data_IF_394802209629
#
_entry.id   IF_394802209629
#
_cell.length_a   1.000
_cell.length_b   1.000
_cell.length_c   1.000
_cell.angle_alpha   90.00
_cell.angle_beta   90.00
_cell.angle_gamma   90.00
#
_symmetry.space_group_name_H-M   'P 1'
#
loop_
_entity.id
_entity.type
_entity.pdbx_description
1 polymer ?
#
# COMPACT_ATOMS: atom_id res chain seq x y z
N UNK A 1 -22.95 -4.89 -4.77
CA UNK A 1 -22.21 -6.01 -5.34
C UNK A 1 -21.62 -6.46 -4.79
N UNK A 2 -21.55 -7.36 -4.24
CA UNK A 2 -20.54 -8.08 -3.32
C UNK A 2 -19.75 -9.51 -4.34
N UNK A 3 -19.13 -8.91 -4.99
CA UNK A 3 -18.27 -10.29 -5.48
C UNK A 3 -16.95 -10.76 -4.46
N UNK A 4 -16.71 -11.74 -4.05
CA UNK A 4 -16.04 -12.86 -2.88
C UNK A 4 -14.44 -12.51 -3.94
N UNK A 5 -13.58 -12.36 -2.93
CA UNK A 5 -12.57 -13.23 -3.91
C UNK A 5 -12.61 -14.65 -4.01
N UNK A 6 -12.37 -15.00 -4.68
CA UNK A 6 -12.32 -16.15 -5.82
C UNK A 6 -10.84 -16.52 -5.61
N UNK A 7 -10.20 -16.82 -4.32
CA UNK A 7 -9.15 -17.87 -4.51
C UNK A 7 -9.56 -19.33 -5.65
N UNK A 8 -8.47 -19.00 -6.63
CA UNK A 8 -8.72 -20.19 -6.99
C UNK A 8 -7.69 -21.56 -6.10
N UNK A 9 -8.27 -22.62 -6.42
CA UNK A 9 -7.23 -23.74 -5.34
C UNK A 9 -6.49 -24.25 -6.21
N UNK A 10 -4.79 -23.26 -6.10
CA UNK A 10 -3.51 -24.03 -5.69
C UNK A 10 -2.89 -24.67 -4.53
N UNK A 11 -2.77 -26.15 -4.87
CA UNK A 11 -2.55 -26.76 -3.78
C UNK A 11 -1.48 -26.49 -1.85
N UNK A 12 -2.72 -26.03 -1.32
CA UNK A 12 -1.97 -26.36 0.48
C UNK A 12 -0.73 -26.26 0.54
N UNK A 13 0.13 -25.22 0.96
CA UNK A 13 0.29 -24.82 2.21
C UNK A 13 -0.04 -22.98 2.47
N UNK A 14 -1.58 -22.94 3.42
CA UNK A 14 -1.81 -22.20 3.67
C UNK A 14 -0.94 -22.04 5.33
N UNK A 15 0.07 -22.13 5.38
CA UNK A 15 1.39 -21.85 6.79
C UNK A 15 1.58 -20.67 6.52
N UNK A 16 1.21 -19.85 7.33
CA UNK A 16 1.71 -18.70 7.84
C UNK A 16 1.99 -17.89 6.85
N UNK A 17 0.83 -16.95 6.61
CA UNK A 17 1.03 -15.76 6.37
C UNK A 17 0.99 -15.10 8.07
N UNK A 18 2.39 -14.29 7.97
CA UNK A 18 2.67 -14.09 9.21
C UNK A 18 2.23 -12.58 9.92
N UNK A 19 1.18 -12.91 9.87
CA UNK A 19 0.40 -11.96 10.58
C UNK A 19 0.69 -12.01 12.24
N UNK A 20 1.21 -10.85 12.90
CA UNK A 20 1.51 -11.05 14.27
C UNK A 20 0.43 -10.62 15.29
N UNK A 21 -0.02 -11.59 15.80
CA UNK A 21 -1.16 -11.94 16.90
C UNK A 21 -1.12 -12.91 17.68
N UNK A 22 -1.95 -13.17 19.18
CA UNK A 22 -1.61 -11.87 20.07
C UNK A 22 -1.54 -13.08 21.75
N UNK A 23 -0.80 -12.00 22.23
CA UNK A 23 -1.04 -12.47 24.08
C UNK A 23 -0.47 -11.43 24.60
N UNK A 24 -1.73 -10.83 25.61
CA UNK A 24 -1.77 -10.30 26.97
C UNK A 24 -1.18 -8.44 26.22
N UNK A 25 -0.76 -8.39 26.14
CA UNK A 25 -0.17 -6.42 25.69
C UNK A 25 0.54 -6.31 24.30
N UNK A 26 0.98 -5.14 24.33
CA UNK A 26 0.69 -4.43 23.01
C UNK A 26 1.27 -4.37 21.66
N UNK A 27 0.66 -4.26 20.86
CA UNK A 27 0.88 -4.55 19.52
C UNK A 27 0.26 -4.33 18.06
N UNK A 28 -1.08 -3.94 18.11
CA UNK A 28 -2.11 -3.36 16.55
C UNK A 28 -1.36 -1.78 17.15
N UNK A 29 -2.32 -0.84 16.77
CA UNK A 29 -2.77 0.59 17.15
C UNK A 29 -3.28 0.63 18.37
N UNK A 30 -3.21 -0.42 19.02
CA UNK A 30 -4.07 -0.67 20.14
C UNK A 30 -4.05 -1.96 21.00
N UNK A 31 -3.18 -3.06 20.67
CA UNK A 31 -2.32 -4.62 21.11
C UNK A 31 -3.01 -5.49 20.21
N UNK A 32 -2.16 -6.92 19.94
CA UNK A 32 -1.78 -7.80 18.88
C UNK A 32 -3.45 -8.40 18.68
N UNK A 33 -3.63 -9.08 17.29
CA UNK A 33 -5.18 -9.23 16.99
C UNK A 33 -5.27 -11.02 16.75
N UNK A 34 -5.84 -11.89 16.07
CA UNK A 34 -5.57 -13.30 15.38
C UNK A 34 -6.65 -13.08 14.42
N UNK A 35 -6.05 -14.10 13.68
CA UNK A 35 -6.07 -14.83 12.42
C UNK A 35 -7.48 -14.82 12.05
N UNK A 36 -8.08 -16.00 13.00
CA UNK A 36 -9.48 -16.20 13.20
C UNK A 36 -10.45 -14.68 13.34
N UNK A 37 -9.72 -14.05 14.12
CA UNK A 37 -10.33 -12.27 14.10
C UNK A 37 -9.88 -11.44 12.94
N UNK A 38 -9.61 -11.86 12.09
CA UNK A 38 -9.13 -10.58 11.19
C UNK A 38 -10.79 -10.39 10.58
N UNK A 39 -11.50 -11.29 10.37
CA UNK A 39 -12.97 -11.17 9.36
C UNK A 39 -12.57 -10.63 8.30
N UNK A 40 -12.80 -10.03 7.35
CA UNK A 40 -13.48 -9.49 5.91
C UNK A 40 -12.15 -8.79 5.84
N UNK A 41 -11.15 -8.59 4.83
CA UNK A 41 -9.36 -7.72 5.16
C UNK A 41 -9.47 -7.03 3.50
N UNK A 42 -9.40 -6.05 3.59
CA UNK A 42 -8.95 -5.19 2.70
C UNK A 42 -7.44 -5.14 2.82
N UNK A 43 -6.74 -5.41 1.76
CA UNK A 43 -5.14 -5.69 1.68
C UNK A 43 -4.03 -4.41 0.95
N UNK A 44 -4.88 -3.69 0.62
CA UNK A 44 -3.77 -2.49 0.08
C UNK A 44 -5.14 -1.37 -0.12
N UNK A 45 -5.13 -0.61 1.19
CA UNK A 45 -5.49 0.70 0.92
C UNK A 45 -5.02 1.73 1.95
N UNK A 46 -5.38 3.16 1.56
CA UNK A 46 -4.31 4.35 2.27
C UNK A 46 -5.74 5.28 3.29
N UNK A 47 -5.61 6.04 4.08
CA UNK A 47 -5.89 6.84 4.94
C UNK A 47 -5.33 7.82 5.05
N UNK A 48 -4.16 8.35 4.24
CA UNK A 48 -3.43 9.32 4.12
C UNK A 48 -2.67 9.66 2.93
N UNK A 49 -2.62 10.25 2.20
CA UNK A 49 -1.69 9.90 0.69
C UNK A 49 -1.09 11.00 0.00
N UNK A 50 0.31 11.55 -0.38
CA UNK A 50 0.38 12.47 -1.16
C UNK A 50 1.29 12.09 -2.53
N UNK A 51 0.71 12.12 -3.63
CA UNK A 51 1.25 11.44 -4.74
C UNK A 51 1.73 12.58 -5.81
N UNK A 52 2.01 14.21 -5.30
CA UNK A 52 1.73 15.03 -6.17
C UNK A 52 3.40 14.71 -7.19
N UNK A 53 4.27 14.50 -6.39
CA UNK A 53 5.04 14.80 -6.83
C UNK A 53 5.48 13.55 -7.96
N UNK A 54 5.03 12.53 -8.05
CA UNK A 54 5.17 11.46 -8.76
C UNK A 54 4.19 11.39 -10.16
N UNK A 55 2.81 10.99 -9.60
CA UNK A 55 1.72 11.10 -10.61
C UNK A 55 1.48 12.18 -11.08
N UNK A 56 1.66 13.86 -10.57
CA UNK A 56 0.40 14.64 -11.19
C UNK A 56 1.24 15.05 -12.52
N UNK A 57 0.02 14.90 -13.42
CA UNK A 57 0.08 15.22 -15.24
C UNK A 57 -0.36 16.22 -15.33
N UNK A 58 -0.41 17.39 -15.90
CA UNK A 58 -0.40 18.76 -16.09
C UNK A 58 -1.75 17.86 -17.58
N UNK A 59 -2.97 18.20 -17.06
CA UNK A 59 -4.38 18.37 -17.81
C UNK A 59 -4.56 19.04 -19.32
N UNK A 60 -5.13 18.82 -20.27
CA UNK A 60 -5.49 19.53 -21.31
C UNK A 60 -5.52 20.57 -20.89
N UNK A 61 -4.86 21.99 -22.20
CA UNK A 61 -4.83 23.24 -21.31
C UNK A 61 -6.59 24.32 -21.61
N UNK A 62 -7.60 23.59 -22.76
CA UNK A 62 -8.64 24.24 -22.48
C UNK A 62 -9.10 23.41 -21.39
N UNK A 63 -8.60 22.46 -20.53
CA UNK A 63 -9.75 22.01 -19.25
C UNK A 63 -8.76 22.59 -18.13
N UNK A 64 -8.07 23.12 -18.04
CA UNK A 64 -7.20 23.57 -16.96
C UNK A 64 -8.07 24.27 -15.83
N UNK A 65 -9.06 25.29 -15.95
CA UNK A 65 -9.82 25.79 -15.61
C UNK A 65 -10.76 25.07 -14.49
N UNK A 66 -10.96 24.00 -14.72
CA UNK A 66 -12.00 22.62 -14.06
C UNK A 66 -11.24 22.01 -12.98
N UNK A 67 -9.61 22.44 -12.46
CA UNK A 67 -8.83 21.80 -11.87
C UNK A 67 -8.48 22.64 -10.71
N UNK A 68 -9.80 22.95 -9.76
CA UNK A 68 -9.41 24.07 -8.82
C UNK A 68 -9.04 22.81 -7.38
N UNK A 69 -8.71 24.18 -6.07
CA UNK A 69 -8.48 23.13 -4.69
C UNK A 69 -9.40 22.55 -4.44
N UNK A 70 -10.68 22.47 -4.77
CA UNK A 70 -11.92 21.74 -4.36
C UNK A 70 -12.42 21.10 -5.26
N UNK A 71 -12.70 19.64 -4.92
CA UNK A 71 -13.65 18.90 -6.49
C UNK A 71 -15.12 19.13 -5.81
N UNK A 72 -15.53 19.49 -6.77
CA UNK A 72 -17.10 19.45 -6.58
C UNK A 72 -18.26 19.05 -7.55
N UNK A 73 -19.38 18.71 -7.45
CA UNK A 73 -20.12 17.89 -8.64
C UNK A 73 -20.47 18.70 -9.58
N UNK A 74 -20.16 20.17 -10.08
CA UNK A 74 -19.45 20.69 -11.43
C UNK A 74 -18.11 20.11 -11.94
N UNK A 75 -17.23 19.44 -11.41
CA UNK A 75 -16.12 19.25 -11.83
C UNK A 75 -15.79 18.03 -11.57
N UNK A 76 -16.18 17.49 -10.60
CA UNK A 76 -15.78 15.51 -10.66
C UNK A 76 -15.84 14.98 -11.99
N UNK A 77 -16.86 15.42 -13.14
CA UNK A 77 -16.51 14.65 -14.28
C UNK A 77 -15.27 15.26 -15.00
N UNK A 78 -14.60 15.82 -14.80
CA UNK A 78 -13.01 16.52 -15.25
C UNK A 78 -12.07 15.48 -14.70
N UNK A 79 -12.31 15.53 -13.09
CA UNK A 79 -11.14 15.32 -12.28
C UNK A 79 -11.44 13.51 -12.66
N UNK A 80 -12.67 12.26 -12.80
CA UNK A 80 -12.60 11.43 -12.87
C UNK A 80 -12.04 10.97 -14.62
N UNK A 81 -11.78 11.74 -15.56
CA UNK A 81 -11.21 11.85 -16.67
C UNK A 81 -10.07 11.59 -16.78
N UNK A 82 -9.22 12.94 -15.61
CA UNK A 82 -7.48 13.30 -15.60
C UNK A 82 -7.47 13.55 -14.18
N UNK A 83 -7.62 11.84 -13.42
CA UNK A 83 -7.75 12.62 -11.53
C UNK A 83 -6.29 12.77 -11.34
N UNK A 84 -5.28 12.13 -11.91
CA UNK A 84 -3.70 12.96 -11.88
C UNK A 84 -3.58 14.30 -12.07
N UNK A 85 -4.74 14.53 -13.01
CA UNK A 85 -4.67 16.26 -13.21
C UNK A 85 -5.13 17.43 -12.24
N UNK A 86 -5.57 16.65 -10.95
CA UNK A 86 -6.13 17.25 -9.58
C UNK A 86 -5.43 17.27 -8.85
N UNK A 87 -4.66 18.15 -8.62
CA UNK A 87 -3.70 18.33 -7.23
C UNK A 87 -4.45 17.85 -5.75
N UNK A 88 -5.69 18.42 -6.16
CA UNK A 88 -6.51 18.20 -4.72
C UNK A 88 -7.53 16.71 -4.84
N UNK A 89 -6.97 16.15 -6.24
CA UNK A 89 -7.40 14.88 -5.93
C UNK A 89 -6.34 13.61 -5.48
N UNK A 90 -4.83 14.09 -6.15
CA UNK A 90 -3.85 13.26 -5.02
C UNK A 90 -3.23 13.62 -4.22
N UNK A 91 -3.98 14.60 -3.86
CA UNK A 91 -3.78 15.17 -2.07
C UNK A 91 -4.56 14.56 -1.35
N UNK A 92 -4.65 13.50 0.05
CA UNK A 92 -5.41 13.23 0.28
C UNK A 92 -5.12 12.92 1.67
N UNK A 93 -4.72 13.79 2.60
CA UNK A 93 -4.08 14.05 4.07
C UNK A 93 -4.95 15.45 4.81
N UNK A 94 -4.78 15.20 5.64
CA UNK A 94 -6.00 16.75 6.88
C UNK A 94 -7.36 16.26 7.33
N UNK A 95 -7.48 17.46 8.07
CA UNK A 95 -9.17 17.28 9.00
C UNK A 95 -10.29 16.98 8.15
N UNK A 96 -10.31 17.16 6.74
CA UNK A 96 -11.75 17.17 6.21
C UNK A 96 -11.38 15.34 5.93
N UNK A 97 -10.35 14.79 5.22
CA UNK A 97 -10.25 14.01 4.87
C UNK A 97 -10.00 12.56 6.02
N UNK A 98 -8.97 13.17 7.30
CA UNK A 98 -9.44 12.04 8.11
C UNK A 98 -10.72 11.92 8.78
N UNK A 99 -11.66 12.74 8.74
CA UNK A 99 -13.30 12.54 9.04
C UNK A 99 -14.04 12.07 8.45
N UNK A 100 -13.82 11.91 6.97
CA UNK A 100 -14.14 11.19 5.91
C UNK A 100 -13.61 9.59 5.69
N UNK A 101 -12.31 9.23 5.96
CA UNK A 101 -12.12 8.46 6.42
C UNK A 101 -12.43 7.64 7.79
N UNK A 102 -13.05 7.68 8.76
CA UNK A 102 -13.68 7.40 9.96
C UNK A 102 -14.92 7.29 9.72
N UNK A 103 -15.51 7.82 8.89
CA UNK A 103 -16.66 7.49 8.15
C UNK A 103 -16.95 6.44 7.51
N UNK A 104 -15.54 6.31 6.51
CA UNK A 104 -16.30 5.40 5.61
C UNK A 104 -15.29 4.03 6.19
N UNK A 105 -14.68 3.98 7.60
CA UNK A 105 -14.52 2.89 8.12
C UNK A 105 -15.80 2.15 9.00
N UNK A 106 -16.33 3.15 9.17
CA UNK A 106 -18.05 2.85 10.01
C UNK A 106 -18.98 2.52 9.21
N UNK A 107 -18.63 2.70 7.64
CA UNK A 107 -19.32 2.05 7.02
C UNK A 107 -19.13 0.81 6.72
N UNK A 108 -17.50 0.69 6.01
CA UNK A 108 -16.85 -0.75 6.10
C UNK A 108 -17.02 -1.77 7.40
N UNK A 109 -17.23 -1.56 8.64
CA UNK A 109 -17.65 -2.39 9.43
C UNK A 109 -18.70 -2.54 9.36
N UNK A 110 -19.89 -1.52 9.21
CA UNK A 110 -21.55 -1.48 9.28
C UNK A 110 -21.85 -2.89 8.25
N UNK A 111 -20.93 -3.35 7.20
CA UNK A 111 -21.20 -4.20 6.18
C UNK A 111 -20.29 -5.55 6.31
N UNK A 112 -19.98 -5.66 7.48
CA UNK A 112 -19.10 -6.86 8.21
C UNK A 112 -17.60 -6.61 7.91
N UNK A 113 -16.83 -5.69 7.74
CA UNK A 113 -15.76 -5.50 7.16
C UNK A 113 -15.10 -4.99 8.58
N UNK A 114 -13.92 -6.00 8.73
CA UNK A 114 -12.96 -6.49 9.92
C UNK A 114 -11.65 -5.60 9.96
N UNK A 115 -11.21 -5.92 9.00
CA UNK A 115 -9.41 -5.54 8.77
C UNK A 115 -8.72 -4.38 7.97
N UNK A 116 -8.15 -3.51 8.26
CA UNK A 116 -7.64 -3.03 6.34
C UNK A 116 -5.94 -2.63 6.92
N UNK A 117 -5.51 -3.57 5.75
CA UNK A 117 -3.98 -2.92 5.78
C UNK A 117 -3.67 -1.89 5.22
N UNK A 118 -3.36 -0.71 5.78
CA UNK A 118 -2.80 0.90 5.98
C UNK A 118 -1.15 0.84 4.86
N UNK A 119 -1.11 1.06 3.80
CA UNK A 119 -0.58 0.90 2.81
C UNK A 119 0.64 2.08 2.50
N UNK A 120 0.15 3.47 3.34
CA UNK A 120 0.77 4.39 3.05
C UNK A 120 2.29 4.29 3.79
N UNK A 121 3.58 4.50 3.05
CA UNK A 121 4.76 4.55 3.37
C UNK A 121 5.78 5.68 3.49
N UNK A 122 6.92 5.30 3.86
CA UNK A 122 7.61 6.70 3.78
C UNK A 122 8.02 7.32 2.47
N UNK A 123 7.53 8.97 2.32
CA UNK A 123 7.74 9.57 1.43
C UNK A 123 6.46 10.41 0.75
N UNK A 124 5.21 9.50 1.28
CA UNK A 124 3.93 9.65 0.72
C UNK A 124 3.09 10.10 1.74
N UNK A 125 3.10 10.57 2.98
CA UNK A 125 2.28 10.94 4.06
C UNK A 125 1.74 10.04 4.70
N UNK A 126 2.89 9.25 5.29
CA UNK A 126 2.04 8.52 6.54
C UNK A 126 1.65 8.83 7.60
N UNK A 127 0.13 8.19 8.07
CA UNK A 127 -0.44 8.97 9.21
C UNK A 127 -0.58 8.28 9.95
N UNK A 128 0.41 7.75 11.36
CA UNK A 128 0.29 6.37 12.35
C UNK A 128 -0.83 7.02 13.26
N UNK A 129 -1.26 8.23 13.33
CA UNK A 129 -2.32 8.84 14.51
C UNK A 129 -3.54 8.85 14.00
N UNK A 130 -4.11 8.87 12.08
CA UNK A 130 -4.78 8.41 11.95
C UNK A 130 -5.57 7.47 12.08
N UNK A 131 -4.17 5.98 11.87
CA UNK A 131 -4.78 4.81 11.89
C UNK A 131 -4.96 4.44 13.40
N UNK A 132 -4.58 5.19 14.60
CA UNK A 132 -4.99 5.11 16.01
C UNK A 132 -6.21 5.26 16.03
N UNK A 133 -6.81 6.56 15.47
CA UNK A 133 -8.12 6.97 15.50
C UNK A 133 -9.49 6.36 14.99
N UNK A 134 -8.81 5.39 13.58
CA UNK A 134 -9.40 4.56 12.95
C UNK A 134 -10.13 3.45 13.75
N UNK A 135 -8.63 3.00 13.73
CA UNK A 135 -8.88 1.73 15.01
C UNK A 135 -9.85 1.83 16.45
N UNK A 136 -9.88 2.93 16.89
CA UNK A 136 -10.17 3.19 17.93
C UNK A 136 -11.70 3.71 18.20
N UNK A 137 -11.79 4.56 17.28
CA UNK A 137 -13.43 4.99 16.79
C UNK A 137 -14.68 4.33 16.40
N UNK A 138 -13.68 3.40 15.05
CA UNK A 138 -14.78 2.64 14.56
C UNK A 138 -14.44 1.03 14.60
N UNK A 139 -13.64 -0.04 15.65
CA UNK A 139 -13.58 -1.21 15.80
C UNK A 139 -12.78 -1.54 14.64
N UNK A 140 -12.91 -1.11 13.65
CA UNK A 140 -11.94 -2.48 12.36
C UNK A 140 -10.40 -2.49 13.09
N UNK A 141 -10.17 -3.25 12.87
CA UNK A 141 -8.36 -3.62 12.32
C UNK A 141 -7.61 -2.72 11.68
N UNK A 142 -6.40 -2.06 12.10
CA UNK A 142 -5.79 -1.22 11.35
C UNK A 142 -4.26 -2.32 11.12
N UNK A 143 -3.72 -2.35 10.43
CA UNK A 143 -2.30 -3.08 9.93
C UNK A 143 -1.78 -1.95 9.52
N UNK A 144 -1.08 -0.90 10.12
CA UNK A 144 0.05 0.14 9.64
C UNK A 144 1.39 -0.24 8.64
N UNK A 145 1.24 0.34 7.47
CA UNK A 145 2.77 -0.50 6.76
C UNK A 145 3.80 0.55 7.71
N UNK A 146 5.24 0.19 7.31
CA UNK A 146 6.51 0.38 6.88
C UNK A 146 6.98 0.25 5.83
N UNK A 147 7.91 0.96 5.44
CA UNK A 147 8.63 1.01 3.86
C UNK A 147 8.76 2.11 2.69
N UNK A 148 9.47 2.17 1.96
CA UNK A 148 9.66 3.77 1.54
C UNK A 148 8.87 3.49 -0.34
N UNK A 149 8.34 4.49 -0.86
CA UNK A 149 7.96 4.50 -1.41
C UNK A 149 8.78 4.60 -3.12
N UNK A 150 8.37 5.17 -3.68
CA UNK A 150 9.33 5.22 -5.38
C UNK A 150 10.63 6.38 -4.96
N UNK A 151 11.66 6.15 -5.91
CA UNK A 151 12.50 6.96 -5.89
C UNK A 151 12.13 8.91 -6.10
N UNK A 152 11.23 9.30 -6.67
CA UNK A 152 10.43 10.25 -6.51
C UNK A 152 9.97 10.92 -5.63
N UNK A 153 9.19 10.10 -4.72
CA UNK A 153 8.88 10.99 -3.79
C UNK A 153 9.52 11.29 -2.48
N UNK A 154 11.06 10.85 -2.42
CA UNK A 154 11.90 10.84 -1.16
C UNK A 154 12.65 12.10 -0.96
N UNK A 155 13.17 12.82 -0.26
CA UNK A 155 14.06 13.38 -0.01
C UNK A 155 15.66 13.55 -0.18
N UNK A 156 16.61 14.02 -0.17
CA UNK A 156 17.70 13.79 -0.66
C UNK A 156 18.70 12.91 0.55
N UNK A 157 18.26 13.08 1.88
CA UNK A 157 18.81 12.31 3.09
C UNK A 157 18.38 11.19 2.87
N UNK A 158 16.96 10.68 2.68
CA UNK A 158 16.39 9.42 2.51
C UNK A 158 17.30 8.40 1.09
N UNK A 159 17.63 9.32 -0.13
CA UNK A 159 17.45 8.80 -1.08
C UNK A 159 19.39 8.36 -0.60
N UNK A 160 20.22 9.08 0.08
CA UNK A 160 21.51 8.91 0.76
C UNK A 160 21.36 7.41 1.59
N UNK A 161 20.31 6.96 2.03
CA UNK A 161 20.29 6.28 3.20
C UNK A 161 20.76 4.42 2.26
N UNK A 162 21.77 3.83 3.58
CA UNK A 162 22.22 2.89 3.12
C UNK A 162 21.22 1.61 3.26
N UNK A 163 21.43 0.67 3.14
CA UNK A 163 20.58 -0.46 3.15
C UNK A 163 20.09 -1.15 4.82
N UNK A 164 21.28 -0.78 5.36
CA UNK A 164 21.29 -1.14 6.96
C UNK A 164 20.44 0.01 7.43
N UNK A 165 20.67 1.36 7.56
CA UNK A 165 19.66 2.36 7.90
C UNK A 165 18.75 2.20 7.52
N UNK A 166 18.15 1.57 6.40
CA UNK A 166 16.80 1.83 5.94
C UNK A 166 16.23 0.32 6.73
N UNK A 167 17.46 -0.92 7.34
CA UNK A 167 16.62 -1.68 7.79
C UNK A 167 16.54 -1.73 9.17
N UNK A 168 17.32 -0.77 9.65
CA UNK A 168 17.27 -0.31 10.96
C UNK A 168 15.65 0.74 11.30
N UNK A 169 15.34 1.10 10.29
CA UNK A 169 14.13 2.33 10.09
C UNK A 169 13.10 1.21 10.35
N UNK A 170 13.21 0.09 9.59
CA UNK A 170 11.92 -0.59 9.08
C UNK A 170 11.72 -2.04 10.40
N UNK A 171 12.56 -2.16 11.43
CA UNK A 171 12.71 -2.69 12.33
C UNK A 171 12.40 -2.55 13.27
N UNK A 172 12.95 -0.88 13.78
CA UNK A 172 12.28 -0.15 14.61
C UNK A 172 10.80 0.02 14.60
N UNK A 173 10.46 0.60 13.36
CA UNK A 173 8.84 0.72 12.86
C UNK A 173 8.04 -0.79 13.29
N UNK A 174 9.07 -1.42 13.32
CA UNK A 174 7.95 -2.63 13.62
C UNK A 174 7.51 -3.25 15.48
N UNK A 175 9.07 -3.19 15.64
CA UNK A 175 9.65 -3.90 16.77
C UNK A 175 9.43 -2.63 18.14
N UNK A 176 9.52 -1.58 17.89
CA UNK A 176 9.11 -0.23 18.94
C UNK A 176 8.29 0.52 19.00
N UNK A 177 7.93 1.18 17.54
CA UNK A 177 6.99 1.72 16.98
C UNK A 177 7.41 3.63 17.69
N UNK A 178 6.04 4.44 16.94
CA UNK A 178 6.42 5.70 17.16
C UNK A 178 4.98 6.14 18.36
N UNK A 179 5.82 7.27 19.50
CA UNK A 179 4.82 7.97 19.80
C UNK A 179 3.52 8.87 18.72
N UNK A 180 2.35 8.69 18.99
CA UNK A 180 1.43 9.27 18.40
C UNK A 180 0.20 10.47 19.25
N UNK A 181 -0.28 11.30 18.99
CA UNK A 181 -0.86 12.18 20.30
C UNK A 181 -2.27 11.56 21.00
N UNK A 182 -2.71 10.90 20.12
CA UNK A 182 -4.28 9.82 20.63
C UNK A 182 -3.39 8.65 21.24
N UNK A 183 -2.75 8.47 21.26
CA UNK A 183 -2.29 6.84 21.97
C UNK A 183 -1.07 7.48 23.24
N UNK A 184 -1.52 6.41 24.07
CA UNK A 184 -0.56 6.63 25.39
C UNK A 184 0.47 5.66 25.25
N UNK A 185 0.79 4.89 24.45
CA UNK A 185 1.38 3.74 23.97
C UNK A 185 2.12 4.02 22.63
N UNK A 186 3.36 3.28 22.50
CA UNK A 186 3.63 3.15 20.95
C UNK A 186 3.22 2.55 20.45
N UNK A 187 2.76 3.24 18.82
CA UNK A 187 2.11 2.89 17.59
C UNK A 187 2.94 1.60 16.91
N UNK A 188 3.31 0.80 16.47
CA UNK A 188 3.85 -0.35 15.80
C UNK A 188 3.47 -0.73 14.17
N UNK A 189 4.23 -0.80 13.62
CA UNK A 189 3.72 -1.11 12.37
C UNK A 189 3.58 -2.62 12.10
N UNK A 190 2.71 -3.39 11.52
CA UNK A 190 2.55 -4.86 11.47
C UNK A 190 2.97 -5.30 9.92
N UNK A 191 3.81 -4.52 9.03
CA UNK A 191 3.76 -5.26 7.69
C UNK A 191 4.97 -3.85 7.23
N UNK A 192 5.52 -4.62 6.20
CA UNK A 192 6.54 -3.85 5.53
C UNK A 192 5.60 -3.50 3.89
N UNK A 193 5.07 -2.60 3.75
CA UNK A 193 4.05 -2.11 2.65
C UNK A 193 4.01 -0.32 2.63
N UNK A 194 3.67 0.07 1.63
CA UNK A 194 4.25 -0.48 0.33
C UNK A 194 5.28 -0.26 -0.07
N UNK A 195 6.45 -1.55 -0.81
CA UNK A 195 7.85 -0.81 -1.06
C UNK A 195 7.78 -0.34 -1.92
N UNK A 196 8.31 0.91 -2.74
CA UNK A 196 7.80 1.52 -3.96
C UNK A 196 9.29 1.02 -5.38
N UNK A 197 8.65 0.63 -6.28
CA UNK A 197 10.13 0.56 -7.18
C UNK A 197 9.35 1.07 -8.59
N UNK A 198 10.00 2.37 -9.33
CA UNK A 198 9.92 2.80 -10.86
C UNK A 198 10.16 1.66 -11.38
N UNK A 199 10.09 1.99 -12.92
CA UNK A 199 10.79 1.13 -13.59
C UNK A 199 11.42 2.21 -14.66
N UNK A 200 12.85 1.78 -15.00
CA UNK A 200 13.67 0.62 -14.40
C UNK A 200 13.71 0.59 -13.17
N UNK A 201 13.99 -0.12 -12.07
CA UNK A 201 14.39 0.16 -10.34
C UNK A 201 15.22 1.10 -10.09
N UNK A 202 15.33 2.30 -9.31
CA UNK A 202 16.46 3.01 -9.24
C UNK A 202 17.63 2.40 -8.03
N UNK A 203 18.89 2.88 -7.78
CA UNK A 203 19.75 2.75 -7.10
C UNK A 203 19.09 2.37 -5.41
N UNK A 204 18.27 3.99 -4.99
CA UNK A 204 17.59 3.37 -3.79
C UNK A 204 16.18 2.79 -3.04
N UNK A 205 15.74 2.36 -4.62
CA UNK A 205 14.66 1.45 -4.41
C UNK A 205 15.31 -0.21 -4.66
N UNK A 206 16.46 -0.51 -5.35
CA UNK A 206 17.25 -1.57 -5.30
C UNK A 206 17.35 -1.86 -3.64
N UNK A 207 18.05 -0.54 -2.82
CA UNK A 207 18.11 -0.85 -1.16
C UNK A 207 17.09 -1.03 -0.13
N UNK A 208 15.79 -0.43 -0.89
CA UNK A 208 15.10 -0.31 0.24
C UNK A 208 13.97 -1.57 -0.44
N UNK A 209 14.62 -2.46 -1.17
CA UNK A 209 13.80 -3.88 -1.58
C UNK A 209 14.66 -4.79 -0.60
N UNK A 210 16.10 -4.84 -0.67
CA UNK A 210 16.96 -5.33 -0.17
C UNK A 210 17.20 -4.98 1.13
N UNK A 211 16.90 -4.00 2.14
CA UNK A 211 16.17 -4.48 3.43
C UNK A 211 15.03 -4.46 3.88
N UNK A 212 14.04 -4.67 3.11
CA UNK A 212 13.08 -5.64 2.97
C UNK A 212 13.47 -6.82 3.53
N UNK A 213 14.11 -7.45 2.38
CA UNK A 213 14.09 -8.44 2.59
C UNK A 213 15.38 -9.22 3.65
N UNK A 214 15.99 -8.24 4.23
CA UNK A 214 17.06 -8.33 5.49
C UNK A 214 15.87 -8.50 6.97
N UNK A 215 15.08 -7.28 6.75
CA UNK A 215 14.27 -7.15 8.01
C UNK A 215 13.16 -8.14 7.94
N UNK A 216 12.66 -8.64 6.66
CA UNK A 216 11.70 -9.76 6.81
C UNK A 216 11.95 -11.47 6.70
N UNK A 217 13.28 -10.93 6.67
CA UNK A 217 14.15 -12.54 6.82
C UNK A 217 14.39 -12.53 8.57
N UNK A 218 14.84 -11.90 9.38
CA UNK A 218 15.03 -11.88 10.40
C UNK A 218 13.32 -11.62 11.15
N UNK A 219 12.08 -11.00 11.12
CA UNK A 219 11.35 -10.88 11.77
C UNK A 219 9.97 -12.07 11.69
N UNK A 220 10.51 -12.25 9.76
CA UNK A 220 8.97 -13.12 9.36
C UNK A 220 7.91 -12.66 8.92
N UNK A 221 7.70 -11.03 9.23
CA UNK A 221 6.50 -10.58 8.59
C UNK A 221 6.24 -10.52 6.94
N UNK A 222 5.02 -10.20 7.07
CA UNK A 222 4.29 -10.01 5.69
C UNK A 222 5.12 -8.98 5.04
N UNK A 223 5.15 -8.57 3.73
CA UNK A 223 5.69 -7.95 3.02
C UNK A 223 4.89 -6.96 1.09
N UNK A 224 4.88 -5.99 0.80
CA UNK A 224 4.18 -5.99 -0.25
C UNK A 224 4.80 -5.00 -1.10
N UNK A 225 4.70 -5.52 -1.80
CA UNK A 225 5.75 -4.50 -3.34
C UNK A 225 4.97 -3.39 -4.35
N UNK A 226 5.16 -2.46 -4.98
CA UNK A 226 4.59 -1.61 -5.95
C UNK A 226 5.72 -1.76 -6.79
N UNK A 227 4.99 -2.56 -7.74
CA UNK A 227 5.81 -2.33 -9.61
C UNK A 227 5.44 -1.48 -9.90
N UNK A 228 6.36 -1.00 -10.92
CA UNK A 228 6.51 0.23 -12.33
C UNK A 228 5.98 -0.47 -13.11
N UNK A 229 5.03 0.29 -13.94
CA UNK A 229 4.04 -0.25 -14.97
C UNK A 229 4.25 -0.90 -16.26
N UNK A 230 5.80 -1.67 -16.18
CA UNK A 230 6.07 -2.59 -17.34
C UNK A 230 6.31 -4.31 -17.01
N UNK A 231 5.76 -5.01 -17.50
CA UNK A 231 6.04 -6.47 -17.03
C UNK A 231 6.95 -7.35 -16.59
N UNK A 232 7.84 -6.59 -16.98
CA UNK A 232 8.99 -7.70 -15.94
C UNK A 232 9.67 -6.43 -14.98
N UNK A 233 8.43 -5.72 -14.60
CA UNK A 233 8.91 -5.26 -13.06
C UNK A 233 8.77 -5.84 -11.67
N UNK A 234 7.40 -7.18 -12.03
CA UNK A 234 7.19 -7.68 -10.76
C UNK A 234 7.94 -8.67 -10.60
N UNK A 235 8.68 -9.15 -11.54
CA UNK A 235 9.84 -10.57 -11.93
C UNK A 235 11.23 -9.75 -11.40
N UNK A 236 11.54 -8.86 -11.47
CA UNK A 236 12.66 -7.91 -11.38
C UNK A 236 12.53 -7.96 -9.63
N UNK A 237 11.64 -7.41 -9.01
CA UNK A 237 11.74 -7.00 -8.10
C UNK A 237 11.52 -8.58 -6.75
N UNK A 238 11.27 -9.23 -6.89
CA UNK A 238 10.93 -10.74 -6.79
C UNK A 238 12.37 -11.17 -6.51
N UNK A 239 12.82 -11.27 -7.79
CA UNK A 239 14.57 -11.87 -7.82
C UNK A 239 15.11 -10.78 -6.92
N UNK A 240 15.35 -9.32 -6.94
CA UNK A 240 16.20 -8.64 -5.97
C UNK A 240 15.70 -9.24 -4.45
N UNK A 241 14.62 -9.38 -4.10
CA UNK A 241 14.01 -9.57 -3.00
C UNK A 241 14.41 -11.18 -2.28
N UNK A 242 14.26 -12.04 -3.34
CA UNK A 242 14.63 -13.69 -2.91
C UNK A 242 16.12 -13.53 -2.92
N UNK A 243 17.07 -12.52 -3.58
CA UNK A 243 18.59 -12.87 -3.92
C UNK A 243 19.00 -12.16 -2.81
N UNK A 244 18.29 -11.35 -1.96
CA UNK A 244 18.94 -10.59 -0.37
C UNK A 244 18.47 -11.31 0.97
N UNK A 245 18.01 -12.50 0.50
CA UNK A 245 17.18 -13.61 1.59
C UNK A 245 15.77 -13.50 1.79
N UNK A 246 14.96 -12.54 1.25
CA UNK A 246 13.59 -12.64 1.57
C UNK A 246 13.21 -13.79 1.14
N UNK A 247 11.72 -14.63 1.91
CA UNK A 247 11.13 -15.34 1.48
C UNK A 247 9.89 -14.67 0.51
N UNK A 248 9.64 -15.94 -0.25
CA UNK A 248 9.03 -15.35 -1.62
C UNK A 248 7.04 -15.51 -1.17
N UNK A 249 7.14 -16.61 -0.12
CA UNK A 249 5.82 -17.18 0.42
C UNK A 249 5.30 -16.05 1.37
N UNK A 250 6.09 -14.96 1.78
CA UNK A 250 5.88 -13.73 2.62
C UNK A 250 5.79 -12.43 1.56
N UNK A 251 5.81 -12.40 0.64
CA UNK A 251 5.49 -10.99 -0.62
C UNK A 251 4.73 -11.30 -1.46
N UNK A 252 3.48 -10.36 -1.41
CA UNK A 252 3.02 -9.89 -1.86
C UNK A 252 3.38 -9.01 -2.97
N UNK A 253 2.40 -8.65 -4.39
CA UNK A 253 2.57 -7.92 -5.26
C UNK A 253 1.76 -6.99 -5.63
N UNK A 254 1.13 -5.85 -5.41
CA UNK A 254 0.40 -5.02 -5.70
C UNK A 254 0.07 -4.61 -7.26
N UNK A 255 -0.59 -3.84 -8.05
CA UNK A 255 -1.06 -3.37 -8.99
C UNK A 255 -1.03 -4.45 -10.16
N UNK A 256 -1.10 -6.25 -10.51
CA UNK A 256 -0.75 -7.08 -10.92
C UNK A 256 -2.09 -6.78 -12.11
N UNK A 257 -3.17 -6.38 -11.82
CA UNK A 257 -4.55 -6.11 -12.58
C UNK A 257 -3.72 -4.83 -13.79
N UNK A 258 -2.81 -3.95 -13.18
CA UNK A 258 -2.79 -3.00 -14.31
C UNK A 258 -1.38 -3.60 -15.28
N UNK A 259 -0.71 -4.33 -14.81
CA UNK A 259 0.67 -4.48 -14.73
C UNK A 259 0.95 -6.20 -15.17
N UNK A 260 0.27 -6.90 -15.09
CA UNK A 260 0.27 -8.24 -15.89
C UNK A 260 -1.07 -8.46 -16.46
N UNK A 261 -1.21 -7.76 -17.26
CA UNK A 261 -2.52 -7.88 -18.41
C UNK A 261 -2.98 -9.45 -19.38
N UNK A 262 -1.65 -9.79 -19.76
CA UNK A 262 -1.61 -10.91 -20.17
C UNK A 262 -1.84 -12.01 -18.85
N UNK A 263 -3.09 -13.16 -19.20
CA UNK A 263 -3.40 -14.05 -17.65
C UNK A 263 -1.65 -15.09 -18.21
N UNK A 264 -0.98 -15.54 -19.52
CA UNK A 264 -0.33 -16.14 -18.41
C UNK A 264 1.44 -15.70 -18.09
N UNK A 265 1.22 -14.35 -18.35
CA UNK A 265 1.98 -13.44 -17.40
C UNK A 265 1.94 -13.90 -16.10
N UNK A 266 0.76 -13.73 -15.72
CA UNK A 266 0.35 -13.14 -14.14
C UNK A 266 0.55 -14.01 -13.80
N UNK A 267 -0.10 -15.98 -14.69
CA UNK A 267 0.47 -17.60 -14.50
C UNK A 267 1.61 -17.85 -13.85
N UNK A 268 2.62 -17.55 -14.60
CA UNK A 268 3.94 -17.66 -15.03
C UNK A 268 4.61 -16.65 -13.27
N UNK A 269 4.13 -15.85 -13.31
CA UNK A 269 4.31 -14.88 -11.98
C UNK A 269 4.08 -15.78 -10.87
N UNK A 270 2.86 -15.82 -11.07
CA UNK A 270 2.31 -16.96 -9.58
C UNK A 270 2.77 -18.07 -9.39
N UNK A 271 3.77 -18.91 -10.49
CA UNK A 271 4.47 -19.91 -9.91
C UNK A 271 5.16 -19.74 -9.56
N UNK A 272 6.36 -18.19 -9.32
CA UNK A 272 6.88 -18.03 -8.30
C UNK A 272 7.25 -18.61 -7.02
N UNK A 273 5.45 -18.13 -6.37
CA UNK A 273 5.23 -18.74 -4.87
C UNK A 273 4.84 -17.48 -4.23
N UNK A 274 4.51 -16.34 -4.67
CA UNK A 274 3.82 -15.15 -4.24
C UNK A 274 2.66 -14.67 -4.29
N UNK A 275 2.29 -14.01 -3.25
CA UNK A 275 0.94 -14.18 -3.53
C UNK A 275 0.73 -12.37 -4.84
N UNK A 276 -0.39 -12.71 -5.55
CA UNK A 276 -0.65 -11.82 -6.58
C UNK A 276 -1.44 -11.16 -6.07
N UNK A 277 -1.59 -10.19 -6.21
CA UNK A 277 -2.23 -9.26 -5.49
C UNK A 277 -3.42 -7.94 -6.81
N UNK A 278 -4.59 -8.20 -6.85
CA UNK A 278 -5.31 -7.39 -7.83
C UNK A 278 -6.17 -6.35 -6.59
N UNK A 279 -5.85 -4.86 -6.86
CA UNK A 279 -5.96 -4.15 -5.85
C UNK A 279 -7.31 -2.85 -6.53
N UNK A 280 -6.68 -2.75 -7.72
CA UNK A 280 -7.66 -1.65 -8.78
C UNK A 280 -9.12 -1.39 -8.90
N UNK A 281 -9.31 -2.53 -7.85
CA UNK A 281 -10.78 -3.00 -8.45
C UNK A 281 -12.20 -2.15 -7.98
N UNK A 282 -13.15 -1.91 -8.65
CA UNK A 282 -13.97 -0.70 -8.75
C UNK A 282 -12.74 1.02 -8.95
N UNK A 283 -12.02 1.16 -9.35
CA UNK A 283 -11.58 2.26 -10.25
C UNK A 283 -11.77 2.38 -11.34
N UNK A 284 -12.93 3.06 -11.54
CA UNK A 284 -13.80 3.68 -13.09
C UNK A 284 -12.63 4.83 -13.40
N UNK A 285 -11.97 4.21 -14.11
CA UNK A 285 -11.57 5.37 -15.15
C UNK A 285 -10.76 5.00 -16.22
N UNK A 286 -11.55 6.47 -17.28
CA UNK A 286 -11.84 5.85 -18.38
C UNK A 286 -10.94 6.58 -19.41
N UNK A 287 -9.58 6.82 -18.60
CA UNK A 287 -8.10 7.29 -19.31
C UNK A 287 -6.89 7.09 -18.41
N UNK A 288 -6.56 6.40 -18.79
CA UNK A 288 -5.38 6.00 -17.57
C UNK A 288 -3.67 6.47 -17.76
N UNK A 289 -4.15 7.75 -17.60
CA UNK A 289 -2.72 9.12 -17.88
C UNK A 289 -1.30 8.62 -17.41
N UNK A 290 -1.05 7.30 -16.96
CA UNK A 290 0.22 7.11 -16.51
C UNK A 290 0.72 6.05 -17.54
N UNK A 291 0.31 5.32 -17.83
CA UNK A 291 0.42 4.60 -19.17
C UNK A 291 -0.55 4.76 -20.29
N UNK A 292 -1.05 5.68 -21.08
CA UNK A 292 -1.91 5.86 -21.72
C UNK A 292 -2.15 4.83 -22.62
N UNK A 293 -1.38 4.12 -22.91
CA UNK A 293 -0.97 2.77 -23.87
C UNK A 293 -2.13 1.45 -23.36
N UNK A 294 -1.97 1.60 -21.80
CA UNK A 294 -2.89 0.70 -20.97
C UNK A 294 -4.26 0.59 -20.95
N UNK A 295 -5.40 0.03 -21.63
CA UNK A 295 -6.86 -0.62 -21.01
C UNK A 295 -6.77 -0.51 -19.46
N UNK A 296 -7.17 0.38 -18.66
CA UNK A 296 -7.32 -0.02 -17.61
C UNK A 296 -8.64 -1.17 -17.06
N UNK A 297 -8.30 -1.57 -16.50
CA UNK A 297 -9.38 -2.83 -15.98
C UNK A 297 -10.18 -2.20 -15.35
N UNK A 298 -12.08 -1.98 -15.17
CA UNK A 298 -12.71 -1.20 -15.41
C UNK A 298 -14.40 -2.04 -15.07
#
# INVERSE_FOLDING_TARGET
YGLYCLSAPIPSPLHRLAVLLPASEPGRVLGELKEQDLGATLTHEHFSLNVVNEFFREPPSHLKQFFGPKITLDTVGYVRQYPYGSRSNITFFGKEVDEAVIKEMHLFKSYGGGTIVENTSHGIERNLDLCYRVAKETGVNVIAGTGHYVNGSQNSETLSMTVEEISDLYRSDLTVGHAVPSSPNMVKCGVIAEVGSSWPITEFEKRAIQATAIVQSELGCAVSFHPGRHRAAPFEIIRIYAEAGGKIDKADLSHLDRTLQVIEDLLDFAELGTYCQLDLFGTEVSYYMLPPEIDFPS
#
